data_IF_274476567455
#
_entry.id   IF_274476567455
#
_cell.length_a   1.000
_cell.length_b   1.000
_cell.length_c   1.000
_cell.angle_alpha   90.00
_cell.angle_beta   90.00
_cell.angle_gamma   90.00
#
_symmetry.space_group_name_H-M   'P 1'
#
loop_
_entity.id
_entity.type
_entity.pdbx_description
1 polymer ?
#
# COMPACT_ATOMS: atom_id res chain seq x y z
N UNK A 1 -11.99 16.97 -4.01
CA UNK A 1 -10.64 16.93 -4.41
C UNK A 1 -9.71 15.82 -3.62
N UNK A 2 -9.36 14.96 -3.90
CA UNK A 2 -8.43 14.08 -3.36
C UNK A 2 -7.19 14.63 -2.49
N UNK A 3 -6.87 14.82 -1.49
CA UNK A 3 -5.56 15.18 -0.61
C UNK A 3 -4.19 14.20 -1.04
N UNK A 4 -4.42 13.95 -2.37
CA UNK A 4 -3.66 12.77 -2.55
C UNK A 4 -2.65 13.62 -3.10
N UNK A 5 -1.22 13.15 -2.89
CA UNK A 5 0.21 14.07 -2.66
C UNK A 5 1.73 12.96 -2.93
N UNK A 6 1.79 12.34 -4.07
CA UNK A 6 2.92 11.70 -4.11
C UNK A 6 4.22 11.96 -3.24
N UNK A 7 4.64 13.23 -3.78
CA UNK A 7 5.52 13.91 -3.07
C UNK A 7 5.82 13.97 -1.74
N UNK A 8 4.62 14.30 -1.21
CA UNK A 8 4.34 13.99 0.06
C UNK A 8 4.71 12.86 0.59
N UNK A 9 3.84 11.69 0.23
CA UNK A 9 3.96 10.42 0.37
C UNK A 9 5.24 9.88 0.41
N UNK A 10 6.58 9.77 -0.35
CA UNK A 10 7.63 9.30 -0.80
C UNK A 10 8.33 9.56 0.53
N UNK A 11 8.65 10.67 0.93
CA UNK A 11 9.37 10.95 2.49
C UNK A 11 9.00 10.05 3.16
N UNK A 12 8.03 9.83 3.82
CA UNK A 12 7.01 8.63 4.76
C UNK A 12 7.28 7.79 4.74
N UNK A 13 6.97 7.11 2.98
CA UNK A 13 7.08 5.55 3.07
C UNK A 13 8.67 4.94 3.28
N UNK A 14 9.63 6.28 2.71
CA UNK A 14 10.77 5.73 3.28
C UNK A 14 11.53 5.86 4.54
N UNK A 15 10.56 6.65 5.17
CA UNK A 15 11.26 6.42 6.78
C UNK A 15 10.61 5.55 7.27
N UNK A 16 9.48 4.79 7.07
CA UNK A 16 8.65 3.70 7.43
C UNK A 16 9.50 2.32 7.15
N UNK A 17 10.41 2.43 6.21
CA UNK A 17 10.71 1.39 5.51
C UNK A 17 12.38 1.07 6.17
N UNK A 18 12.93 2.42 6.22
CA UNK A 18 14.46 2.38 7.26
C UNK A 18 13.84 2.14 8.68
N UNK A 19 12.72 2.42 9.17
CA UNK A 19 12.03 2.08 10.31
C UNK A 19 11.70 0.18 11.13
N UNK A 20 11.78 -0.09 9.27
CA UNK A 20 11.33 -1.40 9.45
C UNK A 20 12.28 -2.22 9.22
N UNK A 21 13.48 -1.74 8.46
CA UNK A 21 14.88 -2.39 8.15
C UNK A 21 15.22 -2.90 9.06
N UNK A 22 15.65 -1.83 10.27
CA UNK A 22 16.11 -1.78 11.49
C UNK A 22 15.51 -2.80 12.12
N UNK A 23 14.56 -2.66 12.84
CA UNK A 23 13.36 -3.90 13.61
C UNK A 23 13.40 -5.22 13.03
N UNK A 24 13.66 -5.25 11.58
CA UNK A 24 13.89 -6.45 11.08
C UNK A 24 15.38 -7.53 11.45
N UNK A 25 16.26 -6.30 11.39
CA UNK A 25 17.85 -7.25 12.11
C UNK A 25 17.54 -7.12 13.43
N UNK A 26 16.94 -7.11 14.02
CA UNK A 26 16.44 -7.04 15.92
C UNK A 26 15.58 -8.14 15.90
N UNK A 27 14.88 -8.85 15.11
CA UNK A 27 13.37 -9.70 15.15
C UNK A 27 14.55 -11.08 15.40
N UNK A 28 14.14 -11.51 16.42
CA UNK A 28 14.47 -12.86 17.50
C UNK A 28 13.76 -14.13 16.50
N UNK A 29 12.80 -14.18 16.11
CA UNK A 29 11.96 -14.98 15.30
C UNK A 29 12.12 -14.96 13.74
N UNK A 30 12.17 -16.02 13.22
CA UNK A 30 11.92 -16.28 11.76
C UNK A 30 10.70 -15.71 11.45
N UNK A 31 9.75 -16.10 11.70
CA UNK A 31 8.53 -16.13 11.65
C UNK A 31 8.77 -14.30 11.82
N UNK A 32 8.82 -13.24 12.63
CA UNK A 32 8.53 -11.91 13.02
C UNK A 32 9.97 -11.41 11.88
N UNK A 33 10.79 -11.86 11.54
CA UNK A 33 11.71 -11.79 10.22
C UNK A 33 11.13 -11.86 8.83
N UNK A 34 10.43 -12.73 8.78
CA UNK A 34 9.58 -12.99 7.67
C UNK A 34 8.42 -11.75 7.03
N UNK A 35 7.91 -11.34 8.23
CA UNK A 35 6.77 -10.51 8.32
C UNK A 35 7.62 -9.00 8.02
N UNK A 36 8.39 -9.02 8.70
CA UNK A 36 9.12 -7.48 8.14
C UNK A 36 10.00 -7.37 7.23
N UNK A 37 10.71 -8.65 6.33
CA UNK A 37 10.50 -9.06 4.86
C UNK A 37 9.74 -8.42 3.88
N UNK A 38 8.62 -8.89 4.40
CA UNK A 38 7.11 -8.84 3.24
C UNK A 38 7.23 -7.43 3.36
N UNK A 39 6.62 -6.76 4.52
CA UNK A 39 6.35 -5.50 4.31
C UNK A 39 7.64 -4.65 3.85
N UNK A 40 8.99 -4.76 3.87
CA UNK A 40 10.03 -4.27 3.24
C UNK A 40 9.59 -4.00 1.59
N UNK A 41 9.42 -5.11 1.40
CA UNK A 41 8.84 -5.54 -0.27
C UNK A 41 8.12 -4.77 -0.39
N UNK A 42 7.06 -4.53 0.20
CA UNK A 42 5.54 -3.98 0.26
C UNK A 42 6.21 -2.26 -0.04
N UNK A 43 6.63 -1.71 0.89
CA UNK A 43 6.94 -0.39 0.95
C UNK A 43 7.98 0.26 -0.10
N UNK A 44 9.00 -1.07 -0.59
CA UNK A 44 9.89 -0.58 -1.99
C UNK A 44 8.54 -0.56 -2.94
N UNK A 45 7.90 -1.42 -3.37
CA UNK A 45 6.59 -1.51 -4.33
C UNK A 45 5.62 -0.26 -4.56
N UNK A 46 5.28 0.62 -2.98
CA UNK A 46 4.83 1.65 -2.85
C UNK A 46 5.73 2.64 -3.16
N UNK A 47 6.89 3.18 -3.07
CA UNK A 47 7.94 3.61 -3.62
C UNK A 47 7.51 4.18 -4.99
N UNK A 48 8.14 2.75 -5.61
CA UNK A 48 8.45 2.58 -6.75
C UNK A 48 6.60 3.09 -7.74
N UNK A 49 5.77 2.60 -7.15
CA UNK A 49 4.34 3.35 -7.67
C UNK A 49 4.07 4.85 -7.34
N UNK A 50 4.78 5.34 -6.57
CA UNK A 50 4.65 7.01 -6.20
C UNK A 50 5.49 7.61 -6.87
N UNK A 51 6.68 7.08 -7.04
CA UNK A 51 7.63 7.22 -8.24
C UNK A 51 6.76 7.66 -9.43
N UNK A 52 6.16 7.10 -9.93
CA UNK A 52 5.49 6.38 -11.01
C UNK A 52 4.05 7.32 -11.28
N UNK A 53 3.49 8.11 -9.90
CA UNK A 53 2.19 8.77 -10.25
C UNK A 53 3.28 10.32 -10.24
N UNK A 54 4.49 10.15 -9.66
CA UNK A 54 5.43 11.71 -9.87
C UNK A 54 5.56 12.30 -11.27
N UNK A 55 5.52 10.82 -11.85
CA UNK A 55 6.18 11.22 -13.63
C UNK A 55 4.84 11.34 -14.12
N UNK A 56 3.87 10.61 -14.02
CA UNK A 56 2.02 11.16 -14.79
C UNK A 56 1.27 12.42 -14.40
N UNK A 57 1.97 13.02 -13.43
CA UNK A 57 1.76 14.08 -13.02
C UNK A 57 2.49 14.95 -13.62
N UNK A 58 3.59 15.22 -14.23
CA UNK A 58 4.86 15.72 -15.07
C UNK A 58 3.69 15.33 -16.23
N UNK A 59 3.81 14.48 -16.53
CA UNK A 59 3.38 14.42 -18.15
C UNK A 59 2.12 15.20 -18.29
N UNK A 60 1.08 15.10 -17.57
CA UNK A 60 -0.04 15.88 -17.16
C UNK A 60 -0.19 17.61 -17.22
N UNK A 61 1.00 17.91 -16.62
CA UNK A 61 1.34 19.06 -16.38
C UNK A 61 1.31 20.02 -17.63
N UNK A 62 1.90 20.08 -18.42
CA UNK A 62 1.73 20.59 -19.68
C UNK A 62 0.83 21.08 -20.49
N UNK A 63 -0.58 20.21 -20.10
CA UNK A 63 -1.96 20.14 -21.05
C UNK A 63 -2.88 20.85 -20.15
N UNK A 64 -2.64 20.93 -18.67
CA UNK A 64 -3.26 22.13 -17.60
C UNK A 64 -4.18 23.01 -18.68
N UNK A 65 -5.17 23.40 -18.09
CA UNK A 65 -5.85 24.75 -18.27
C UNK A 65 -7.05 24.17 -19.83
N UNK A 66 -6.13 23.20 -20.23
CA UNK A 66 -6.79 23.21 -22.01
C UNK A 66 -8.41 22.15 -21.60
N UNK A 67 -9.30 22.20 -22.15
CA UNK A 67 -10.43 21.46 -21.70
C UNK A 67 -10.11 20.18 -22.00
N UNK A 68 -9.58 19.35 -22.63
CA UNK A 68 -9.22 18.21 -22.64
C UNK A 68 -7.88 17.84 -21.76
N UNK A 69 -7.52 18.31 -21.35
CA UNK A 69 -6.38 18.27 -20.16
C UNK A 69 -7.06 18.19 -18.43
N UNK A 70 -7.94 19.12 -18.80
CA UNK A 70 -8.99 19.26 -17.65
C UNK A 70 -9.21 18.17 -17.52
N UNK A 71 -10.14 17.98 -18.62
CA UNK A 71 -10.85 16.34 -18.29
C UNK A 71 -10.17 15.60 -17.95
N UNK A 72 -8.88 14.84 -18.71
CA UNK A 72 -7.92 13.56 -18.06
C UNK A 72 -7.15 13.86 -17.00
N UNK A 73 -7.37 15.49 -16.21
CA UNK A 73 -6.57 15.71 -15.08
C UNK A 73 -7.79 14.92 -14.03
N UNK A 74 -8.86 15.41 -14.19
CA UNK A 74 -9.90 15.04 -13.49
C UNK A 74 -10.23 13.32 -12.98
N UNK A 75 -10.13 12.90 -14.33
CA UNK A 75 -10.57 11.74 -14.52
C UNK A 75 -9.13 10.76 -13.67
N UNK A 76 -8.07 11.10 -13.52
CA UNK A 76 -6.45 10.49 -13.17
C UNK A 76 -6.93 10.64 -11.53
N UNK A 77 -7.36 11.78 -10.78
CA UNK A 77 -7.82 12.34 -9.64
C UNK A 77 -9.21 11.97 -9.06
N UNK A 78 -9.84 11.18 -9.93
CA UNK A 78 -10.45 10.15 -9.60
C UNK A 78 -10.21 8.91 -8.29
N UNK A 79 -9.37 8.54 -9.00
CA UNK A 79 -8.52 7.19 -7.93
C UNK A 79 -7.28 7.34 -8.92
N UNK A 80 -5.91 7.26 -8.37
CA UNK A 80 -4.85 7.65 -8.76
C UNK A 80 -4.90 5.90 -9.25
N UNK A 81 -3.83 5.67 -9.82
CA UNK A 81 -2.94 4.15 -9.82
C UNK A 81 -2.39 3.79 -8.62
N UNK A 82 -2.04 4.68 -7.60
CA UNK A 82 -1.42 4.38 -6.22
C UNK A 82 -2.98 3.89 -5.36
N UNK A 83 -3.49 4.87 -5.25
CA UNK A 83 -5.13 4.56 -4.65
C UNK A 83 -5.60 3.56 -4.69
N UNK A 84 -5.39 3.27 -5.97
CA UNK A 84 -6.23 1.93 -6.94
C UNK A 84 -6.08 0.96 -6.01
N UNK A 85 -4.54 0.27 -6.16
CA UNK A 85 -3.62 -0.09 -5.89
C UNK A 85 -3.66 -0.70 -4.18
N UNK A 86 -3.30 0.60 -3.29
CA UNK A 86 -2.86 0.48 -1.81
C UNK A 86 -4.34 0.71 -0.95
N UNK A 87 -5.50 1.71 -1.76
CA UNK A 87 -5.96 2.02 -0.33
C UNK A 87 -7.86 1.83 -0.74
N UNK A 88 -8.14 1.59 -2.04
CA UNK A 88 -8.97 1.10 -2.59
C UNK A 88 -9.54 -0.45 -2.42
N UNK A 89 -8.77 -1.09 -2.17
CA UNK A 89 -9.10 -2.40 -2.16
C UNK A 89 -9.17 -3.13 -0.48
N UNK A 90 -9.00 -2.10 0.25
CA UNK A 90 -9.25 -2.23 1.53
C UNK A 90 -7.41 -2.56 2.56
N UNK A 91 -7.91 -3.71 3.70
CA UNK A 91 -6.82 -3.90 3.65
C UNK A 91 -5.85 -5.22 2.87
N UNK A 92 -4.53 -5.00 3.17
CA UNK A 92 -4.35 -6.04 2.24
C UNK A 92 -2.65 -6.58 3.43
N UNK A 93 -2.73 -7.93 3.11
CA UNK A 93 -2.14 -8.88 4.15
C UNK A 93 -0.76 -9.20 3.98
N UNK A 94 -0.22 -8.82 4.42
CA UNK A 94 1.55 -9.31 5.21
C UNK A 94 1.90 -10.72 5.04
N UNK A 95 1.22 -11.44 5.18
CA UNK A 95 1.28 -12.93 5.78
C UNK A 95 0.36 -14.04 4.42
N UNK A 96 -1.05 -14.29 4.91
CA UNK A 96 -1.42 -15.04 3.62
C UNK A 96 -2.67 -14.07 3.22
N UNK A 97 -3.29 -14.54 1.64
CA UNK A 97 -4.04 -13.58 0.85
C UNK A 97 -5.52 -13.65 1.55
N UNK A 98 -5.58 -12.34 2.05
CA UNK A 98 -7.23 -12.17 2.78
C UNK A 98 -8.29 -12.38 0.95
N UNK A 99 -8.32 -12.45 0.28
CA UNK A 99 -9.01 -12.46 -0.96
C UNK A 99 -8.44 -13.79 -1.74
N UNK A 100 -9.50 -14.04 -2.36
CA UNK A 100 -9.56 -15.23 -3.24
C UNK A 100 -9.84 -14.60 -4.50
N UNK A 101 -9.45 -14.92 -6.22
CA UNK A 101 -9.80 -14.76 -7.33
C UNK A 101 -11.25 -16.04 -7.50
N UNK A 102 -12.12 -15.58 -7.69
CA UNK A 102 -13.48 -16.59 -8.10
C UNK A 102 -13.91 -15.97 -9.18
N UNK A 103 -13.66 -16.52 -10.24
CA UNK A 103 -14.20 -16.59 -11.53
C UNK A 103 -15.61 -17.33 -11.84
N UNK A 104 -16.65 -16.81 -11.91
CA UNK A 104 -18.06 -16.94 -12.43
C UNK A 104 -18.12 -15.95 -14.01
N UNK A 105 -18.35 -17.47 -14.74
CA UNK A 105 -18.95 -17.46 -16.59
C UNK A 105 -17.60 -16.62 -16.61
N UNK A 106 -17.17 -15.87 -17.21
CA UNK A 106 -16.23 -15.05 -18.10
C UNK A 106 -15.72 -13.84 -16.50
N UNK A 107 -16.26 -13.21 -15.77
CA UNK A 107 -16.32 -12.44 -15.23
C UNK A 107 -14.84 -13.45 -13.96
N UNK A 108 -14.17 -12.27 -12.96
CA UNK A 108 -13.24 -12.42 -12.85
C UNK A 108 -13.33 -11.58 -11.17
N UNK A 109 -13.86 -11.81 -9.38
CA UNK A 109 -13.75 -10.87 -8.72
C UNK A 109 -13.00 -11.36 -7.43
N UNK A 110 -12.79 -10.85 -6.60
CA UNK A 110 -12.15 -10.80 -5.57
C UNK A 110 -13.27 -11.32 -4.24
N UNK A 111 -13.03 -12.14 -4.28
CA UNK A 111 -14.03 -13.32 -2.66
C UNK A 111 -12.95 -13.16 -1.36
N UNK A 112 -13.45 -12.24 -0.01
CA UNK A 112 -12.89 -12.61 1.07
C UNK A 112 -13.03 -13.52 1.46
N UNK A 113 -11.38 -13.66 2.51
CA UNK A 113 -11.28 -15.25 3.42
C UNK A 113 -11.92 -14.84 4.41
N UNK A 114 -12.11 -15.65 5.58
CA UNK A 114 -12.60 -15.19 6.53
C UNK A 114 -10.60 -15.92 6.97
N UNK A 115 -10.30 -14.83 8.44
CA UNK A 115 -8.82 -14.70 8.75
C UNK A 115 -9.09 -14.22 10.06
N UNK A 116 -7.76 -14.66 10.61
CA UNK A 116 -7.20 -14.21 11.97
C UNK A 116 -6.05 -13.43 12.21
N UNK A 117 -6.15 -12.52 12.82
CA UNK A 117 -5.01 -11.47 12.72
C UNK A 117 -3.79 -12.10 13.67
N UNK A 118 -2.56 -12.00 13.47
CA UNK A 118 -1.58 -12.52 13.76
C UNK A 118 -1.40 -11.65 15.29
N UNK A 119 -1.10 -12.07 16.44
CA UNK A 119 -0.81 -11.37 17.89
C UNK A 119 0.37 -10.28 17.44
N UNK A 120 0.16 -9.28 18.23
CA UNK A 120 1.16 -8.21 17.91
C UNK A 120 2.65 -8.68 18.85
N UNK A 121 2.67 -9.80 19.90
CA UNK A 121 3.76 -10.03 20.63
C UNK A 121 4.49 -10.95 19.32
N UNK A 122 4.00 -11.46 18.61
CA UNK A 122 4.36 -12.52 17.66
C UNK A 122 4.98 -12.04 16.39
N UNK A 123 4.75 -10.96 16.36
CA UNK A 123 4.82 -9.33 15.37
C UNK A 123 6.32 -8.96 15.73
N UNK A 124 6.93 -8.98 16.94
CA UNK A 124 7.95 -8.35 17.62
C UNK A 124 7.99 -6.67 17.52
N UNK A 125 6.77 -6.05 17.17
CA UNK A 125 6.74 -4.66 17.07
C UNK A 125 6.59 -4.05 15.85
N UNK A 126 5.98 -5.12 15.05
CA UNK A 126 5.56 -4.65 13.11
C UNK A 126 4.76 -4.23 13.94
N UNK A 127 3.25 -4.49 14.52
CA UNK A 127 2.40 -3.57 15.00
C UNK A 127 1.73 -2.07 15.14
N UNK A 128 2.95 -1.80 15.64
CA UNK A 128 3.37 -0.23 15.63
C UNK A 128 3.58 0.54 14.50
N UNK A 129 3.96 -0.26 13.75
CA UNK A 129 4.11 0.08 12.41
C UNK A 129 3.48 0.61 11.19
N UNK A 130 2.79 -0.57 11.49
CA UNK A 130 1.39 -1.04 10.63
C UNK A 130 0.47 -0.03 10.63
N UNK A 131 0.16 0.44 11.90
CA UNK A 131 -0.83 0.88 12.56
C UNK A 131 -0.60 2.25 12.39
N UNK A 132 1.03 3.40 12.11
CA UNK A 132 1.57 4.60 12.15
C UNK A 132 1.50 4.56 10.15
N UNK A 133 1.55 3.78 9.50
CA UNK A 133 1.37 3.66 7.64
C UNK A 133 0.37 3.77 8.04
N UNK A 134 -0.73 3.05 8.60
CA UNK A 134 -2.12 3.38 8.47
C UNK A 134 -3.00 4.88 8.16
N UNK A 135 -2.39 5.15 9.55
CA UNK A 135 -2.28 6.98 10.01
C UNK A 135 -1.99 7.43 9.21
N UNK A 136 -0.70 7.79 8.47
CA UNK A 136 -0.11 8.44 8.21
C UNK A 136 -0.50 8.17 6.36
N UNK A 137 -0.76 6.94 5.69
CA UNK A 137 -0.83 7.01 4.52
C UNK A 137 -2.40 6.63 3.85
N UNK A 138 -2.78 6.20 4.86
CA UNK A 138 -4.53 5.71 4.43
C UNK A 138 -4.15 3.96 4.08
N UNK A 139 -2.84 3.67 3.97
CA UNK A 139 -3.28 2.13 3.30
C UNK A 139 -2.72 1.68 4.25
N UNK A 140 -3.71 0.24 4.69
CA UNK A 140 -3.90 -0.90 5.60
C UNK A 140 -3.26 -1.94 5.35
N UNK A 141 -2.39 -2.32 6.03
CA UNK A 141 -1.65 -3.46 6.56
C UNK A 141 -2.75 -4.89 7.32
N UNK A 142 -2.06 -5.73 7.32
CA UNK A 142 -3.09 -6.62 8.09
C UNK A 142 -1.37 -7.66 8.42
N UNK A 143 -1.33 -8.52 9.51
CA UNK A 143 -0.61 -9.92 9.22
C UNK A 143 -2.09 -10.62 9.70
N UNK A 144 -2.26 -11.61 8.36
CA UNK A 144 -3.31 -12.18 8.68
C UNK A 144 -3.61 -14.21 7.99
N UNK A 145 -3.55 -14.76 9.16
CA UNK A 145 -3.91 -16.32 8.52
C UNK A 145 -5.32 -16.56 8.27
N UNK A 146 -5.17 -17.51 7.23
CA UNK A 146 -6.40 -18.07 6.50
C UNK A 146 -6.33 -19.75 7.32
#
# INVERSE_FOLDING_TARGET
>A
MNDFNALKLIPIVVSFREDVAVREQACKSEFARSLHSTLLGMLDAMKVDLDREVEEEKALAPFLGTPEGDFYYRIYHVCTFFEHRWTAKGAISILDPIEELVVIEDDAFPFPVEYSEVPADEMEGLAEVIEMITQQTGVRFVAARV
#
